data_IF_818122086161
#
_entry.id   IF_818122086161
#
_cell.length_a   1.000
_cell.length_b   1.000
_cell.length_c   1.000
_cell.angle_alpha   90.00
_cell.angle_beta   90.00
_cell.angle_gamma   90.00
#
_symmetry.space_group_name_H-M   'P 1'
#
loop_
_entity.id
_entity.type
_entity.pdbx_description
1 polymer ?
#
# COMPACT_ATOMS: atom_id res chain seq x y z
N UNK A 1 -58.17 -63.07 15.55
CA UNK A 1 -58.32 -62.51 14.61
C UNK A 1 -58.06 -60.63 14.31
N UNK A 2 -57.27 -59.64 14.29
CA UNK A 2 -57.76 -58.26 13.95
C UNK A 2 -57.77 -57.53 15.65
N UNK A 3 -56.68 -56.82 15.50
CA UNK A 3 -56.20 -55.28 15.75
C UNK A 3 -57.56 -54.60 16.05
N UNK A 4 -56.81 -53.55 17.21
CA UNK A 4 -56.67 -52.14 16.87
C UNK A 4 -55.82 -51.41 18.41
N UNK A 5 -55.41 -50.68 17.38
CA UNK A 5 -54.32 -49.97 17.99
C UNK A 5 -54.57 -48.63 18.35
N UNK A 6 -54.51 -48.00 19.79
CA UNK A 6 -54.06 -46.69 19.79
C UNK A 6 -52.93 -46.54 21.43
N UNK A 7 -52.34 -45.52 20.58
CA UNK A 7 -51.56 -44.21 21.65
C UNK A 7 -49.91 -44.66 22.31
N UNK A 8 -49.35 -44.06 20.94
CA UNK A 8 -48.52 -42.69 21.56
C UNK A 8 -47.58 -41.58 20.42
N UNK A 9 -47.98 -40.58 20.27
CA UNK A 9 -47.49 -39.67 19.35
C UNK A 9 -46.29 -39.63 20.48
N UNK A 10 -45.41 -39.90 20.19
CA UNK A 10 -43.94 -39.56 20.60
C UNK A 10 -42.89 -38.11 20.20
N UNK A 11 -43.50 -36.80 19.72
CA UNK A 11 -43.06 -35.81 20.01
C UNK A 11 -42.11 -35.65 20.98
N UNK A 12 -40.47 -35.57 20.21
CA UNK A 12 -39.48 -35.09 21.32
C UNK A 12 -38.36 -34.81 20.09
N UNK A 13 -38.32 -33.97 19.10
CA UNK A 13 -37.03 -33.77 18.50
C UNK A 13 -36.79 -32.26 18.64
N UNK A 14 -36.66 -32.08 20.14
CA UNK A 14 -36.49 -29.91 20.46
C UNK A 14 -35.13 -29.92 20.81
N UNK A 15 -34.46 -30.90 21.46
CA UNK A 15 -33.27 -30.52 21.41
C UNK A 15 -31.63 -30.53 20.81
N UNK A 16 -31.75 -31.38 19.50
CA UNK A 16 -30.61 -31.04 18.81
C UNK A 16 -30.89 -30.36 16.79
N UNK A 17 -31.92 -30.07 16.62
CA UNK A 17 -32.34 -28.61 16.25
C UNK A 17 -31.74 -27.45 16.43
N UNK A 18 -32.29 -27.39 17.77
CA UNK A 18 -31.33 -25.50 18.39
C UNK A 18 -30.29 -25.87 18.71
N UNK A 19 -29.60 -26.23 18.70
CA UNK A 19 -28.33 -26.28 18.69
C UNK A 19 -26.98 -26.68 17.19
N UNK A 20 -28.46 -27.11 16.36
CA UNK A 20 -27.66 -27.53 14.75
C UNK A 20 -27.92 -25.65 14.06
N UNK A 21 -28.97 -24.97 14.88
CA UNK A 21 -29.43 -23.57 14.12
C UNK A 21 -28.05 -22.73 14.77
N UNK A 22 -27.75 -22.70 15.91
CA UNK A 22 -26.90 -22.05 16.98
C UNK A 22 -25.61 -22.17 16.18
N UNK A 23 -25.27 -23.38 15.61
CA UNK A 23 -24.23 -23.48 15.00
C UNK A 23 -23.78 -23.07 13.69
N UNK A 24 -25.09 -23.39 13.07
CA UNK A 24 -24.83 -22.77 11.65
C UNK A 24 -25.08 -20.82 11.48
N UNK A 25 -25.69 -20.43 12.56
CA UNK A 25 -25.69 -19.14 12.74
C UNK A 25 -24.09 -18.66 13.16
N UNK A 26 -23.28 -19.21 13.79
CA UNK A 26 -21.82 -19.14 14.72
C UNK A 26 -20.90 -19.27 13.25
N UNK A 27 -21.37 -20.33 12.42
CA UNK A 27 -20.54 -20.36 10.98
C UNK A 27 -20.41 -19.46 9.85
N UNK A 28 -21.93 -18.93 9.78
CA UNK A 28 -22.16 -17.68 9.10
C UNK A 28 -21.72 -16.30 9.33
N UNK A 29 -21.81 -16.26 10.88
CA UNK A 29 -20.95 -14.98 11.30
C UNK A 29 -19.27 -15.11 11.06
N UNK A 30 -18.77 -16.08 11.34
CA UNK A 30 -17.71 -16.32 11.36
C UNK A 30 -17.00 -16.23 9.74
N UNK A 31 -17.92 -16.57 8.71
CA UNK A 31 -17.93 -15.91 7.40
C UNK A 31 -18.22 -14.74 7.00
N UNK A 32 -19.15 -14.62 7.46
CA UNK A 32 -19.09 -12.64 7.35
C UNK A 32 -18.38 -11.81 8.06
N UNK A 33 -17.76 -12.16 9.45
CA UNK A 33 -16.67 -11.39 9.83
C UNK A 33 -15.41 -11.97 9.24
N UNK A 34 -15.02 -12.90 8.42
CA UNK A 34 -13.55 -13.30 7.32
C UNK A 34 -13.96 -12.48 6.48
N UNK A 35 -15.00 -12.33 5.45
CA UNK A 35 -15.31 -12.17 4.57
C UNK A 35 -15.14 -10.32 4.93
N UNK A 36 -15.67 -9.97 6.11
CA UNK A 36 -15.91 -8.28 6.43
C UNK A 36 -14.37 -7.80 6.83
N UNK A 37 -13.42 -8.91 7.09
CA UNK A 37 -12.09 -8.16 6.96
C UNK A 37 -11.41 -7.71 5.61
N UNK A 38 -11.75 -9.10 4.92
CA UNK A 38 -11.36 -9.05 3.49
C UNK A 38 -11.40 -7.95 2.61
N UNK A 39 -12.77 -6.88 3.37
CA UNK A 39 -13.74 -6.21 2.53
C UNK A 39 -13.50 -4.64 2.81
N UNK A 40 -12.70 -4.20 4.31
CA UNK A 40 -12.04 -3.61 4.73
C UNK A 40 -10.81 -2.68 3.76
N UNK A 41 -11.56 -1.79 2.86
CA UNK A 41 -10.19 -1.05 2.66
C UNK A 41 -10.24 -0.08 3.80
N UNK A 42 -8.51 0.54 3.93
CA UNK A 42 -8.35 1.24 5.00
C UNK A 42 -8.70 2.38 5.85
N UNK A 43 -9.35 2.78 6.67
CA UNK A 43 -9.43 3.82 7.62
C UNK A 43 -7.84 4.11 7.89
N UNK A 44 -6.87 3.27 7.96
CA UNK A 44 -5.39 3.35 8.30
C UNK A 44 -4.69 4.31 7.38
N UNK A 45 -5.09 4.44 6.19
CA UNK A 45 -4.46 5.10 5.11
C UNK A 45 -4.41 6.10 5.47
N UNK A 46 -5.56 6.76 6.12
CA UNK A 46 -5.71 8.39 6.57
C UNK A 46 -4.96 8.94 7.61
N UNK A 47 -4.73 7.78 8.37
CA UNK A 47 -3.77 7.87 9.66
C UNK A 47 -2.45 7.60 9.24
N UNK A 48 -1.82 6.78 8.67
CA UNK A 48 -0.57 6.68 7.92
C UNK A 48 -0.54 8.14 6.96
N UNK A 49 -1.05 8.60 6.18
CA UNK A 49 -0.71 10.30 5.88
C UNK A 49 -0.29 10.85 6.70
N UNK A 50 -1.47 11.15 7.92
CA UNK A 50 -0.78 12.51 8.41
C UNK A 50 0.58 12.22 9.37
N UNK A 51 0.99 11.17 9.64
CA UNK A 51 2.04 10.65 10.05
C UNK A 51 3.36 11.13 9.73
N UNK A 52 3.00 10.68 8.11
CA UNK A 52 4.10 10.89 6.93
C UNK A 52 4.08 11.99 6.21
N UNK A 53 2.86 13.13 6.79
CA UNK A 53 3.17 14.56 6.88
C UNK A 53 3.73 15.28 7.57
N UNK A 54 3.52 14.97 9.16
CA UNK A 54 4.65 15.49 10.15
C UNK A 54 5.58 15.09 9.89
N UNK A 55 6.49 13.99 9.52
CA UNK A 55 7.62 13.12 9.28
C UNK A 55 8.15 13.90 8.55
N UNK A 56 7.59 14.18 7.37
CA UNK A 56 8.23 15.33 5.76
C UNK A 56 8.34 16.72 6.39
N UNK A 57 7.76 17.49 6.97
CA UNK A 57 7.90 18.66 7.65
C UNK A 57 9.15 18.59 9.02
N UNK A 58 9.21 17.49 9.74
CA UNK A 58 10.28 17.05 10.64
C UNK A 58 11.85 17.38 9.49
N UNK A 59 11.83 16.80 8.63
CA UNK A 59 13.21 16.05 7.94
C UNK A 59 13.13 17.34 6.69
N UNK A 60 11.66 18.26 6.17
CA UNK A 60 12.18 19.66 5.65
C UNK A 60 12.92 20.36 6.81
N UNK A 61 12.85 20.60 7.68
CA UNK A 61 13.34 21.55 9.06
C UNK A 61 15.07 21.05 9.08
N UNK A 62 14.67 19.84 8.77
CA UNK A 62 16.42 19.28 8.98
C UNK A 62 17.70 19.60 7.75
N UNK A 63 18.34 20.23 8.40
CA UNK A 63 19.44 21.29 7.16
C UNK A 63 19.83 20.05 6.35
N UNK A 64 20.22 18.98 6.94
CA UNK A 64 20.92 17.37 6.19
C UNK A 64 20.09 16.34 5.29
N UNK A 65 18.69 16.96 5.18
CA UNK A 65 18.00 16.48 4.41
C UNK A 65 17.80 17.26 2.96
N UNK A 66 18.50 16.43 2.10
CA UNK A 66 17.79 16.57 0.21
C UNK A 66 16.53 16.90 0.38
N UNK A 67 16.43 17.92 -0.63
CA UNK A 67 15.16 18.24 -1.26
C UNK A 67 14.79 18.06 -2.55
N UNK A 68 13.80 17.78 -3.66
CA UNK A 68 13.17 18.52 -4.79
C UNK A 68 12.35 17.92 -5.26
N UNK A 69 11.68 18.51 -6.27
CA UNK A 69 10.12 18.80 -6.90
C UNK A 69 10.54 17.78 -7.97
N UNK A 70 9.16 16.78 -7.71
CA UNK A 70 9.26 16.29 -9.53
C UNK A 70 9.83 16.61 -10.50
N UNK A 71 10.24 16.34 -11.25
CA UNK A 71 10.60 17.11 -12.77
C UNK A 71 8.84 16.74 -13.38
N UNK A 72 8.55 17.53 -14.38
CA UNK A 72 7.61 17.79 -15.07
C UNK A 72 8.07 16.48 -16.58
N UNK A 73 7.51 15.39 -16.83
CA UNK A 73 7.52 14.75 -17.84
C UNK A 73 6.65 14.80 -18.90
N UNK A 74 7.17 14.62 -20.11
CA UNK A 74 6.19 14.08 -21.48
C UNK A 74 5.54 12.90 -21.44
N UNK A 75 5.76 12.16 -20.49
CA UNK A 75 4.55 11.09 -20.12
C UNK A 75 3.08 11.02 -19.96
N UNK A 76 2.08 11.38 -20.70
CA UNK A 76 1.10 11.64 -20.96
C UNK A 76 0.22 10.67 -19.35
N UNK A 77 0.65 9.58 -18.74
CA UNK A 77 0.18 8.96 -17.76
C UNK A 77 0.59 9.94 -16.29
N UNK A 78 1.72 10.50 -16.31
CA UNK A 78 2.24 11.43 -15.12
C UNK A 78 2.17 12.58 -16.08
N UNK A 79 2.15 13.69 -16.64
CA UNK A 79 2.49 15.12 -16.79
C UNK A 79 2.22 15.84 -15.83
N UNK A 80 0.41 15.75 -15.02
CA UNK A 80 0.09 16.55 -14.36
C UNK A 80 0.64 16.06 -12.76
N UNK A 81 1.13 14.92 -12.72
CA UNK A 81 1.69 14.73 -10.95
C UNK A 81 2.33 15.62 -10.69
N UNK A 82 2.23 16.32 -10.08
CA UNK A 82 3.20 17.30 -8.45
C UNK A 82 3.51 16.78 -7.16
N UNK A 83 4.11 17.40 -6.80
CA UNK A 83 4.88 17.08 -5.26
C UNK A 83 6.42 16.70 -5.51
N UNK A 84 6.88 16.33 -4.30
CA UNK A 84 8.42 16.90 -3.88
C UNK A 84 8.95 15.51 -3.08
N UNK A 85 10.05 15.18 -3.12
CA UNK A 85 10.63 14.47 -2.53
C UNK A 85 11.48 15.12 -1.22
N UNK A 86 11.53 14.70 0.25
CA UNK A 86 12.76 14.20 0.75
C UNK A 86 13.08 13.51 1.20
N UNK A 87 14.64 13.29 1.43
CA UNK A 87 15.36 12.13 1.89
C UNK A 87 16.24 12.56 3.11
N UNK A 88 16.71 12.10 4.20
CA UNK A 88 17.59 12.08 4.97
C UNK A 88 18.68 11.38 5.37
N UNK A 89 19.95 11.32 4.61
CA UNK A 89 20.84 10.33 4.39
C UNK A 89 21.50 9.56 5.84
N UNK A 90 21.37 10.54 7.23
CA UNK A 90 21.94 10.43 8.23
C UNK A 90 20.75 9.10 8.71
N UNK A 91 19.38 9.64 8.34
CA UNK A 91 18.48 8.55 9.21
C UNK A 91 17.83 7.53 8.57
N UNK A 92 18.69 7.55 7.26
CA UNK A 92 17.88 6.68 5.90
C UNK A 92 16.53 6.26 5.60
N UNK A 93 16.02 7.71 6.27
CA UNK A 93 14.81 8.04 5.96
C UNK A 93 14.19 8.75 4.98
N UNK A 94 13.15 8.62 4.22
CA UNK A 94 12.55 10.06 3.55
C UNK A 94 11.40 10.06 3.63
N UNK A 95 10.48 11.19 2.67
CA UNK A 95 9.05 11.17 2.56
C UNK A 95 9.04 11.95 1.03
N UNK A 96 8.04 10.81 0.14
CA UNK A 96 7.56 11.56 -1.34
C UNK A 96 6.44 12.09 -1.08
N UNK A 97 6.02 13.34 -1.26
CA UNK A 97 4.59 14.11 -1.53
C UNK A 97 4.07 13.73 -3.05
N UNK A 98 3.11 13.22 -3.30
CA UNK A 98 2.40 13.31 -4.86
C UNK A 98 0.95 13.96 -4.90
N UNK A 99 0.66 14.75 -5.43
CA UNK A 99 -0.80 15.16 -5.84
C UNK A 99 -0.80 14.84 -7.17
N UNK A 100 -2.33 13.94 -7.27
CA UNK A 100 -2.57 13.43 -8.70
C UNK A 100 -2.38 12.40 -8.90
N UNK A 101 -1.16 11.57 -8.40
CA UNK A 101 -0.47 9.84 -9.15
C UNK A 101 -1.51 9.34 -9.08
N UNK A 102 -1.67 8.68 -10.84
CA UNK A 102 -2.97 7.70 -10.92
C UNK A 102 -2.81 6.16 -9.57
N UNK A 103 -3.17 5.90 -9.06
CA UNK A 103 -3.14 4.11 -8.96
C UNK A 103 -2.80 3.48 -10.18
N UNK A 104 -1.80 2.48 -10.07
CA UNK A 104 -0.77 1.71 -10.85
C UNK A 104 -2.32 1.15 -11.78
N UNK A 105 -2.32 0.10 -12.42
CA UNK A 105 -2.89 -0.62 -13.29
C UNK A 105 -3.06 -2.26 -12.72
N UNK A 106 -3.77 -2.85 -12.63
CA UNK A 106 -3.68 -4.13 -11.81
C UNK A 106 -2.56 -4.96 -12.58
N UNK A 107 -1.29 -5.86 -11.99
CA UNK A 107 -0.60 -5.99 -12.01
C UNK A 107 0.72 -5.24 -12.29
N UNK A 108 0.74 -4.14 -11.34
CA UNK A 108 1.49 -2.59 -12.09
C UNK A 108 2.07 -2.34 -10.34
N UNK A 109 2.96 -1.59 -10.37
CA UNK A 109 3.41 -0.78 -9.26
C UNK A 109 4.33 0.10 -9.34
N UNK A 110 4.42 0.98 -8.73
CA UNK A 110 5.21 2.04 -9.26
C UNK A 110 6.75 1.50 -7.88
N UNK A 111 8.11 1.94 -8.32
CA UNK A 111 9.53 1.44 -7.26
C UNK A 111 9.86 2.91 -7.52
N UNK A 112 10.63 3.03 -6.46
CA UNK A 112 11.16 4.31 -6.20
C UNK A 112 13.00 3.23 -6.35
N UNK A 113 14.08 4.05 -6.81
CA UNK A 113 15.14 3.88 -7.06
C UNK A 113 15.88 5.14 -6.87
N UNK A 114 17.16 4.91 -5.90
CA UNK A 114 17.85 5.81 -5.40
C UNK A 114 19.48 5.65 -6.00
N UNK A 115 19.65 6.84 -6.75
CA UNK A 115 21.64 6.59 -6.99
C UNK A 115 22.61 7.71 -5.86
N UNK A 116 23.11 6.80 -5.48
CA UNK A 116 24.42 7.09 -4.65
C UNK A 116 25.40 7.51 -5.31
N UNK A 117 26.15 8.32 -5.33
CA UNK A 117 27.57 8.94 -5.88
C UNK A 117 28.48 8.03 -4.88
N UNK A 118 28.60 7.37 -4.03
CA UNK A 118 29.36 6.43 -3.12
C UNK A 118 28.78 5.39 -3.08
N UNK A 119 28.02 4.72 -3.92
CA UNK A 119 27.92 3.21 -3.79
C UNK A 119 29.06 2.70 -4.57
N UNK A 120 29.63 1.46 -4.06
CA UNK A 120 30.55 0.92 -4.62
C UNK A 120 30.25 0.06 -6.01
N UNK A 121 29.00 -0.01 -6.04
CA UNK A 121 28.88 -0.98 -7.18
C UNK A 121 27.59 -0.18 -8.74
N UNK A 122 28.01 1.15 -8.38
CA UNK A 122 26.52 1.64 -8.81
C UNK A 122 25.35 1.70 -9.49
N UNK A 123 24.93 0.42 -8.35
CA UNK A 123 23.71 -0.18 -8.58
C UNK A 123 23.06 0.56 -7.90
N UNK A 124 21.85 1.10 -8.49
CA UNK A 124 20.47 1.75 -7.46
C UNK A 124 19.86 1.21 -6.38
N UNK A 125 19.38 1.58 -5.45
CA UNK A 125 18.93 1.56 -3.90
C UNK A 125 17.47 1.32 -3.94
N UNK A 126 16.50 0.27 -4.05
CA UNK A 126 15.42 0.08 -4.17
C UNK A 126 14.97 1.12 -2.33
N UNK A 127 14.15 1.94 -2.78
CA UNK A 127 13.66 3.07 -1.50
C UNK A 127 12.30 2.85 -1.26
N UNK A 128 11.38 2.20 -2.04
CA UNK A 128 10.20 2.15 -1.75
C UNK A 128 9.49 1.18 -3.32
N UNK A 129 8.33 0.22 -2.94
CA UNK A 129 7.12 0.05 -3.62
C UNK A 129 5.92 0.61 -3.42
N UNK A 130 5.24 1.02 -4.27
CA UNK A 130 3.68 2.10 -4.05
C UNK A 130 2.75 1.23 -5.20
N UNK A 131 1.78 0.36 -4.25
CA UNK A 131 0.79 -0.15 -4.84
C UNK A 131 -0.24 0.82 -5.45
N UNK A 132 -0.16 1.80 -4.85
CA UNK A 132 -1.82 2.57 -4.49
C UNK A 132 -1.26 3.88 -4.93
N UNK A 133 -2.23 4.96 -5.52
CA UNK A 133 -1.99 6.10 -6.20
C UNK A 133 -2.76 7.24 -4.84
N UNK A 134 -2.67 8.64 -5.40
CA UNK A 134 -3.43 9.87 -4.96
C UNK A 134 -4.81 10.12 -5.52
N UNK A 135 -5.04 9.23 -6.57
CA UNK A 135 -6.25 9.43 -7.68
C UNK A 135 -5.91 11.24 -7.92
N UNK A 136 -7.26 11.66 -7.69
CA UNK A 136 -6.79 13.42 -7.97
C UNK A 136 -6.90 14.20 -6.65
N UNK A 137 -6.34 13.42 -5.41
CA UNK A 137 -5.50 14.18 -4.25
C UNK A 137 -4.22 14.03 -4.03
N UNK A 138 -4.06 14.28 -2.62
CA UNK A 138 -2.31 14.21 -2.48
C UNK A 138 -2.49 13.00 -1.49
N UNK A 139 -1.11 12.25 -1.86
CA UNK A 139 -0.64 11.40 -0.87
C UNK A 139 0.54 11.20 -0.45
N UNK A 140 1.06 10.58 0.70
CA UNK A 140 2.45 10.73 1.32
C UNK A 140 3.02 9.47 1.46
N UNK A 141 4.19 8.70 0.85
CA UNK A 141 4.55 7.61 0.54
C UNK A 141 6.29 7.98 1.50
N UNK A 142 6.62 6.64 2.50
CA UNK A 142 7.78 6.67 3.25
C UNK A 142 8.98 6.31 2.33
N UNK A 143 9.91 6.45 2.59
CA UNK A 143 10.92 5.96 1.82
C UNK A 143 12.06 5.34 3.01
N UNK A 144 12.22 3.64 2.73
CA UNK A 144 13.14 3.37 3.60
C UNK A 144 13.75 2.32 2.64
N UNK A 145 15.31 2.52 2.88
CA UNK A 145 16.18 1.44 2.14
C UNK A 145 16.63 0.41 3.25
N UNK A 146 17.68 -0.46 2.20
CA UNK A 146 17.90 -1.86 3.25
C UNK A 146 19.22 -1.57 2.73
N UNK A 147 19.50 -0.44 2.22
CA UNK A 147 21.24 -0.30 1.98
C UNK A 147 21.47 1.22 2.32
N UNK A 148 22.49 1.62 2.70
CA UNK A 148 22.79 2.66 2.93
C UNK A 148 23.13 3.60 2.20
N UNK A 149 22.39 5.07 2.16
CA UNK A 149 22.37 5.79 0.52
C UNK A 149 22.95 7.13 1.33
N UNK A 150 24.26 7.26 1.08
CA UNK A 150 25.24 8.50 2.13
C UNK A 150 25.00 9.74 1.08
N UNK A 151 25.41 9.58 -0.27
CA UNK A 151 24.77 10.96 -1.14
C UNK A 151 24.46 10.54 -2.29
N UNK A 152 22.62 10.90 -2.29
CA UNK A 152 21.94 10.65 -3.35
C UNK A 152 21.84 11.99 -4.25
N UNK A 153 22.18 11.54 -5.73
CA UNK A 153 21.86 12.44 -6.62
C UNK A 153 21.07 12.61 -7.57
N UNK A 154 20.34 11.44 -7.30
CA UNK A 154 19.23 11.14 -8.03
C UNK A 154 17.98 10.11 -7.80
N UNK A 155 16.81 10.65 -8.33
CA UNK A 155 16.09 9.70 -7.36
C UNK A 155 14.83 9.58 -8.66
N UNK A 156 14.65 8.51 -9.01
CA UNK A 156 13.33 7.82 -9.98
C UNK A 156 12.21 7.33 -9.91
N UNK A 157 11.24 7.14 -10.35
CA UNK A 157 10.12 6.58 -10.21
C UNK A 157 9.98 5.99 -11.00
N UNK A 158 9.65 4.76 -11.12
CA UNK A 158 9.41 3.55 -12.26
C UNK A 158 8.22 3.05 -12.36
N UNK A 159 7.27 2.83 -13.47
CA UNK A 159 5.91 1.97 -13.56
C UNK A 159 6.85 0.44 -13.63
N UNK A 160 6.64 -1.03 -13.32
CA UNK A 160 7.23 -1.67 -13.15
C UNK A 160 6.05 -2.70 -13.32
N UNK A 161 5.71 -3.54 -14.30
CA UNK A 161 4.72 -5.03 -14.33
C UNK A 161 5.12 -6.02 -13.27
N UNK A 162 3.88 -6.74 -12.43
CA UNK A 162 4.62 -7.57 -11.58
C UNK A 162 5.20 -9.24 -12.35
N UNK A 163 4.53 -9.33 -13.76
CA UNK A 163 5.00 -10.57 -14.80
C UNK A 163 6.01 -10.15 -15.66
N UNK A 164 6.56 -8.89 -15.63
CA UNK A 164 7.60 -8.72 -16.67
C UNK A 164 8.54 -7.94 -16.50
N UNK A 165 9.71 -8.25 -15.64
CA UNK A 165 10.60 -7.18 -15.57
C UNK A 165 11.60 -6.43 -16.32
N UNK A 166 11.41 -7.23 -17.65
CA UNK A 166 11.94 -6.11 -18.59
C UNK A 166 11.28 -4.60 -18.81
N UNK A 167 10.13 -4.47 -18.69
CA UNK A 167 9.44 -3.53 -18.65
C UNK A 167 9.05 -2.45 -17.80
N UNK A 168 9.90 -1.60 -17.10
CA UNK A 168 10.11 -0.69 -16.24
C UNK A 168 10.07 0.36 -17.37
N UNK A 169 8.76 1.25 -16.66
CA UNK A 169 9.01 2.72 -17.41
C UNK A 169 9.48 3.72 -16.01
N UNK A 170 10.21 4.54 -16.51
CA UNK A 170 10.48 6.05 -16.27
C UNK A 170 9.40 7.09 -16.43
N UNK A 171 9.02 7.34 -15.13
CA UNK A 171 7.69 7.96 -14.53
C UNK A 171 8.01 9.67 -14.48
N UNK A 172 8.47 9.54 -13.33
CA UNK A 172 9.22 10.88 -12.51
C UNK A 172 10.54 10.43 -12.32
N UNK A 173 11.28 11.83 -12.13
CA UNK A 173 12.49 12.22 -11.41
C UNK A 173 12.82 13.24 -10.42
N UNK A 174 13.54 13.28 -9.87
CA UNK A 174 13.96 14.29 -8.29
C UNK A 174 15.38 14.10 -8.71
N UNK A 175 16.16 15.17 -8.97
CA UNK A 175 17.60 15.75 -8.82
C UNK A 175 18.01 17.14 -7.63
N UNK A 176 17.82 16.37 -6.76
CA UNK A 176 18.02 17.30 -5.64
C UNK A 176 19.89 18.61 -5.74
#
# INVERSE_FOLDING_TARGET
MMANSEGSVNTASNGIWRYGLYALIAALLLVALGFGVRYWEPAQASADNGELSVLRERLLSDSSSVRGNWLRTLNPLVQDVQGDLVWNSTQSQGVMRFVDLPAPAAGQFYQLWLYDTRSADGVPVSGAVVRNGAGKGEWFAAIKTEKMVLAPFKFELHLHADKSAEKSQLLLMVQP
#
